data_IF_400657881631
#
_entry.id   IF_400657881631
#
_cell.length_a   1.000
_cell.length_b   1.000
_cell.length_c   1.000
_cell.angle_alpha   90.00
_cell.angle_beta   90.00
_cell.angle_gamma   90.00
#
_symmetry.space_group_name_H-M   'P 1'
#
loop_
_entity.id
_entity.type
_entity.pdbx_description
1 polymer ?
#
# COMPACT_ATOMS: atom_id res chain seq x y z
N UNK A 1 -9.80 19.76 -8.43
CA UNK A 1 -8.55 19.43 -7.08
C UNK A 1 -7.13 18.60 -7.50
N UNK A 2 -6.41 19.36 -7.53
CA UNK A 2 -5.18 19.40 -8.14
C UNK A 2 -4.09 18.78 -7.17
N UNK A 3 -3.58 17.66 -7.63
CA UNK A 3 -2.59 16.31 -6.50
C UNK A 3 -1.94 16.96 -5.60
N UNK A 4 -1.52 18.10 -5.91
CA UNK A 4 -0.69 19.20 -5.26
C UNK A 4 -1.06 18.95 -3.17
N UNK A 5 -2.56 18.71 -2.82
CA UNK A 5 -3.17 18.92 -2.11
C UNK A 5 -3.16 17.67 -0.66
N UNK A 6 -3.08 16.83 -1.49
CA UNK A 6 -2.83 15.41 -0.90
C UNK A 6 -1.66 14.88 0.63
N UNK A 7 -2.04 14.79 1.67
CA UNK A 7 -1.19 14.41 2.21
C UNK A 7 -1.04 12.64 2.64
N UNK A 8 0.11 12.54 2.62
CA UNK A 8 0.20 10.43 2.90
C UNK A 8 0.05 10.63 3.99
N UNK A 9 -0.26 9.85 5.13
CA UNK A 9 -0.70 9.55 6.48
C UNK A 9 0.02 8.01 6.72
N UNK A 10 1.33 8.01 7.49
CA UNK A 10 1.15 6.43 7.58
C UNK A 10 -0.13 5.85 8.65
N UNK A 11 -0.25 4.37 8.62
CA UNK A 11 -1.33 3.95 9.72
C UNK A 11 -0.29 3.97 10.99
N UNK A 12 0.43 4.20 11.02
CA UNK A 12 1.33 4.05 12.63
C UNK A 12 1.15 5.60 13.27
N UNK A 13 0.55 6.44 12.70
CA UNK A 13 0.46 8.20 12.95
C UNK A 13 -0.85 7.88 13.38
N UNK A 14 -1.97 6.76 13.44
CA UNK A 14 -3.14 6.93 13.29
C UNK A 14 -3.65 5.60 14.67
N UNK A 15 -4.79 5.57 14.98
CA UNK A 15 -5.47 4.61 15.88
C UNK A 15 -5.90 3.66 15.12
N UNK A 16 -5.35 2.39 14.53
CA UNK A 16 -5.55 1.43 13.62
C UNK A 16 -7.16 0.69 13.69
N UNK A 17 -7.57 1.03 15.04
CA UNK A 17 -9.09 0.52 15.24
C UNK A 17 -9.62 1.82 14.27
N UNK A 18 -9.34 2.96 14.50
CA UNK A 18 -10.65 4.04 13.99
C UNK A 18 -10.63 4.28 12.68
N UNK A 19 -8.75 4.13 12.01
CA UNK A 19 -9.15 3.94 10.54
C UNK A 19 -9.76 2.72 9.92
N UNK A 20 -9.72 1.96 10.75
CA UNK A 20 -10.36 0.51 10.09
C UNK A 20 -11.77 0.75 10.07
N UNK A 21 -12.24 1.07 11.36
CA UNK A 21 -13.70 1.43 11.19
C UNK A 21 -14.09 2.27 10.49
N UNK A 22 -13.25 3.54 9.73
CA UNK A 22 -13.95 4.38 8.97
C UNK A 22 -13.87 3.50 7.43
N UNK A 23 -12.86 2.88 7.02
CA UNK A 23 -12.43 2.13 6.04
C UNK A 23 -13.86 1.16 5.68
N UNK A 24 -14.15 0.15 6.66
CA UNK A 24 -15.06 -0.21 6.73
C UNK A 24 -16.37 0.23 6.48
N UNK A 25 -16.91 1.05 7.01
CA UNK A 25 -17.54 2.25 6.86
C UNK A 25 -18.35 2.45 5.83
N UNK A 26 -16.92 2.85 4.43
CA UNK A 26 -17.08 3.78 3.38
C UNK A 26 -16.54 2.71 2.42
N UNK A 27 -16.31 1.24 2.71
CA UNK A 27 -16.20 0.00 1.64
C UNK A 27 -16.61 -0.05 0.25
N UNK A 28 -18.29 0.25 0.56
CA UNK A 28 -18.65 -0.10 -0.74
C UNK A 28 -18.66 1.12 -1.65
N UNK A 29 -18.03 2.41 -1.28
CA UNK A 29 -17.58 3.12 -1.91
C UNK A 29 -16.35 3.34 -2.66
N UNK A 30 -15.11 2.94 -1.79
CA UNK A 30 -14.29 2.57 -2.49
C UNK A 30 -13.56 1.13 -3.48
N UNK A 31 -14.67 0.38 -3.13
CA UNK A 31 -14.34 -0.70 -3.92
C UNK A 31 -15.68 -0.88 -4.87
N UNK A 32 -16.34 0.45 -5.01
CA UNK A 32 -17.17 0.15 -6.66
C UNK A 32 -16.31 0.31 -8.06
N UNK A 33 -17.25 -1.00 -8.45
CA UNK A 33 -16.66 -1.45 -9.93
C UNK A 33 -15.82 -2.82 -9.47
N UNK A 34 -15.48 -3.00 -8.02
CA UNK A 34 -14.48 -4.15 -7.98
C UNK A 34 -15.49 -5.69 -8.43
N UNK A 35 -14.35 -6.42 -8.85
CA UNK A 35 -15.11 -8.38 -9.07
C UNK A 35 -15.00 -8.69 -7.71
N UNK A 36 -14.75 -7.80 -6.63
CA UNK A 36 -14.64 -8.61 -5.39
C UNK A 36 -16.75 -7.96 -4.83
N UNK A 37 -16.93 -9.68 -4.11
CA UNK A 37 -18.41 -8.90 -3.30
C UNK A 37 -17.51 -8.32 -2.34
N UNK A 38 -18.86 -7.79 -1.47
CA UNK A 38 -18.84 -7.14 -0.08
C UNK A 38 -17.99 -8.07 1.16
N UNK A 39 -18.22 -9.10 1.23
CA UNK A 39 -17.47 -10.13 1.96
C UNK A 39 -15.99 -10.46 1.76
N UNK A 40 -15.56 -10.50 0.67
CA UNK A 40 -14.06 -10.61 0.35
C UNK A 40 -13.45 -9.23 0.74
N UNK A 41 -14.51 -8.22 0.63
CA UNK A 41 -13.87 -6.66 0.76
C UNK A 41 -13.23 -6.38 2.64
N UNK A 42 -14.60 -7.54 3.01
CA UNK A 42 -14.65 -7.90 4.55
C UNK A 42 -13.16 -8.54 5.00
N UNK A 43 -13.09 -9.17 4.19
CA UNK A 43 -11.87 -10.52 4.74
C UNK A 43 -10.64 -9.57 4.32
N UNK A 44 -10.32 -8.61 3.35
CA UNK A 44 -8.95 -7.76 3.48
C UNK A 44 -8.68 -6.64 4.21
N UNK A 45 -10.27 -6.39 4.95
CA UNK A 45 -9.93 -5.74 6.20
C UNK A 45 -10.05 -5.77 7.60
N UNK A 46 -9.55 -7.58 7.80
CA UNK A 46 -9.30 -7.91 8.75
C UNK A 46 -8.80 -7.40 9.90
N UNK A 47 -8.77 -7.04 11.12
CA UNK A 47 -7.90 -6.79 11.81
C UNK A 47 -6.63 -6.83 12.31
N UNK A 48 -6.80 -8.31 11.94
CA UNK A 48 -5.17 -9.04 11.93
C UNK A 48 -4.66 -8.33 10.84
N UNK A 49 -4.65 -7.92 10.14
CA UNK A 49 -4.11 -7.59 8.60
C UNK A 49 -3.67 -6.13 9.21
N UNK A 50 -4.34 -4.99 9.73
CA UNK A 50 -3.66 -4.07 10.15
C UNK A 50 -2.76 -4.04 11.43
N UNK A 51 -2.95 -4.72 11.82
CA UNK A 51 -2.02 -4.86 12.75
C UNK A 51 -0.75 -5.67 12.75
N UNK A 52 -0.79 -6.50 11.37
CA UNK A 52 0.55 -7.07 11.18
C UNK A 52 1.43 -5.97 10.18
N UNK A 53 0.60 -5.75 9.07
CA UNK A 53 1.14 -5.11 7.97
C UNK A 53 1.03 -3.42 8.35
N UNK A 54 0.24 -2.77 9.00
CA UNK A 54 -0.23 -1.43 8.91
C UNK A 54 1.11 -0.69 9.07
N UNK A 55 2.21 -1.01 9.96
CA UNK A 55 3.56 -0.52 9.74
C UNK A 55 4.08 0.21 8.39
N UNK A 56 3.47 -0.57 7.62
CA UNK A 56 4.03 -0.02 5.82
C UNK A 56 2.82 0.67 4.97
N UNK A 57 1.44 0.57 5.74
CA UNK A 57 0.05 1.46 5.10
C UNK A 57 0.44 3.03 5.01
N UNK A 58 -0.63 3.27 4.61
CA UNK A 58 -0.79 4.50 4.21
C UNK A 58 -2.42 5.11 3.72
N UNK A 59 -2.56 6.31 4.24
CA UNK A 59 -4.12 6.91 4.02
C UNK A 59 -3.62 8.02 2.94
N UNK A 60 -4.80 8.78 1.83
CA UNK A 60 -4.53 9.78 1.55
C UNK A 60 -5.56 10.45 1.95
N UNK A 61 -5.16 11.61 2.72
CA UNK A 61 -6.29 12.67 2.91
C UNK A 61 -6.08 13.85 2.16
N UNK A 62 -7.09 14.58 1.86
CA UNK A 62 -7.35 15.70 1.11
C UNK A 62 -7.01 16.82 2.06
N UNK A 63 -7.40 18.29 1.86
CA UNK A 63 -6.88 19.30 2.70
C UNK A 63 -8.00 19.58 3.45
N UNK A 64 -9.49 18.51 3.16
CA UNK A 64 -10.30 18.97 4.19
C UNK A 64 -10.47 17.53 5.22
N UNK A 65 -9.04 16.70 5.39
CA UNK A 65 -8.94 15.43 6.13
C UNK A 65 -9.90 14.42 5.40
N UNK A 66 -10.80 14.47 4.50
CA UNK A 66 -11.51 13.60 3.05
C UNK A 66 -10.05 12.19 3.29
N UNK A 67 -10.59 11.14 3.34
CA UNK A 67 -10.23 9.99 3.03
C UNK A 67 -10.21 9.89 1.24
N UNK A 68 -9.09 9.88 0.43
CA UNK A 68 -8.78 9.95 -0.89
C UNK A 68 -9.02 8.53 -1.52
N UNK A 69 -7.73 7.92 -0.63
CA UNK A 69 -7.16 6.76 -1.17
C UNK A 69 -6.80 6.37 0.25
N UNK A 70 -5.78 4.83 0.35
CA UNK A 70 -5.33 4.17 0.88
C UNK A 70 -4.82 3.06 0.44
N UNK A 71 -3.65 2.39 1.23
CA UNK A 71 -2.81 1.31 0.83
C UNK A 71 -2.93 0.68 2.39
N UNK A 72 -2.81 -0.36 1.83
CA UNK A 72 -2.34 -1.37 2.98
C UNK A 72 -0.98 -2.82 2.55
N UNK A 73 -0.09 -3.07 2.63
CA UNK A 73 0.88 -3.56 2.19
C UNK A 73 1.84 -3.81 3.51
N UNK A 74 2.50 -4.96 3.28
CA UNK A 74 3.78 -5.34 3.87
C UNK A 74 5.18 -5.81 3.07
N UNK A 75 6.15 -4.70 3.96
CA UNK A 75 7.65 -5.66 3.68
C UNK A 75 8.54 -6.90 4.31
N UNK A 76 8.03 -8.10 3.64
CA UNK A 76 8.63 -9.57 4.56
C UNK A 76 10.13 -9.20 4.88
N UNK A 77 10.71 -10.28 5.51
CA UNK A 77 12.10 -10.24 5.97
C UNK A 77 12.95 -11.04 4.93
N UNK A 78 12.27 -11.51 3.86
CA UNK A 78 12.81 -11.51 2.60
C UNK A 78 13.10 -10.83 1.79
N UNK A 79 12.63 -9.31 2.77
CA UNK A 79 12.40 -7.88 1.15
C UNK A 79 11.57 -8.00 0.29
N UNK A 80 10.18 -8.71 0.42
CA UNK A 80 9.20 -8.83 -0.72
C UNK A 80 8.34 -7.97 -0.15
N UNK A 81 8.17 -6.89 -1.26
CA UNK A 81 7.19 -5.27 -1.09
C UNK A 81 5.66 -6.40 -1.76
N UNK A 82 4.68 -6.50 -0.61
CA UNK A 82 3.43 -6.94 -1.08
C UNK A 82 1.92 -6.18 -1.28
N UNK A 83 1.25 -5.78 -1.90
CA UNK A 83 0.12 -5.21 -1.87
C UNK A 83 -1.06 -5.45 -1.45
N UNK A 84 -1.40 -5.14 -0.40
CA UNK A 84 -2.41 -6.51 0.05
C UNK A 84 -3.92 -5.70 0.13
N UNK A 85 -3.73 -4.23 0.19
CA UNK A 85 -5.34 -3.88 -1.07
C UNK A 85 -4.37 -2.09 -0.61
N UNK A 86 -5.55 -1.80 -2.22
CA UNK A 86 -5.54 -0.82 -2.35
C UNK A 86 -6.22 -0.07 -3.01
N UNK A 87 -7.21 0.99 -3.03
CA UNK A 87 -8.39 1.75 -3.12
C UNK A 87 -8.56 2.97 -3.21
N UNK A 88 -9.00 3.54 -3.79
CA UNK A 88 -9.05 5.32 -4.52
C UNK A 88 -10.63 5.57 -4.98
N UNK A 89 -11.18 6.24 -3.53
CA UNK A 89 -12.60 7.06 -3.60
C UNK A 89 -12.66 7.48 -5.11
N UNK A 90 -13.99 7.01 -5.57
CA UNK A 90 -14.42 6.83 -6.85
C UNK A 90 -14.29 9.02 -7.31
N UNK A 91 -14.54 9.48 -6.39
CA UNK A 91 -14.41 11.30 -6.81
C UNK A 91 -13.26 11.60 -6.91
N UNK A 92 -12.33 10.69 -6.34
CA UNK A 92 -10.77 11.24 -7.15
C UNK A 92 -9.46 10.72 -7.71
N UNK A 93 -10.88 8.96 -8.31
CA UNK A 93 -9.88 8.18 -9.12
C UNK A 93 -9.46 9.34 -10.56
N UNK A 94 -8.40 8.96 -11.33
CA UNK A 94 -7.69 9.63 -12.19
C UNK A 94 -6.90 10.60 -11.74
N UNK A 95 -6.43 10.60 -10.38
CA UNK A 95 -5.69 12.12 -10.14
C UNK A 95 -4.29 11.80 -9.37
N UNK A 96 -4.08 10.73 -9.92
CA UNK A 96 -2.80 9.89 -9.53
C UNK A 96 -2.27 9.34 -7.95
N UNK A 97 -3.39 9.21 -7.30
CA UNK A 97 -3.08 8.90 -5.73
C UNK A 97 -2.69 7.46 -5.70
N UNK A 98 -3.41 6.90 -6.12
CA UNK A 98 -2.77 5.20 -6.27
C UNK A 98 -0.81 5.44 -7.09
N UNK A 99 -0.93 5.81 -7.46
CA UNK A 99 0.45 5.94 -8.00
C UNK A 99 1.33 6.64 -7.06
N UNK A 100 1.02 7.60 -6.10
CA UNK A 100 1.87 8.35 -4.79
C UNK A 100 1.16 7.13 -3.80
N UNK A 101 0.64 6.39 -3.57
CA UNK A 101 0.66 5.36 -2.50
C UNK A 101 1.71 4.27 -2.85
N UNK A 102 1.51 4.06 -4.04
CA UNK A 102 2.51 2.65 -4.44
C UNK A 102 3.93 3.35 -4.54
N UNK A 103 4.40 4.77 -4.96
CA UNK A 103 5.35 5.54 -4.51
C UNK A 103 6.17 5.33 -3.37
N UNK A 104 5.15 6.13 -1.88
CA UNK A 104 5.64 6.14 -0.63
C UNK A 104 5.91 4.54 0.02
N UNK A 105 4.86 3.52 -0.74
CA UNK A 105 5.41 2.27 -0.49
C UNK A 105 6.50 1.95 -1.17
N UNK A 106 7.13 1.88 -2.26
CA UNK A 106 7.86 1.13 -2.46
C UNK A 106 9.12 2.06 -1.93
N UNK A 107 9.44 3.34 -1.62
CA UNK A 107 10.43 4.10 -1.16
C UNK A 107 10.88 3.39 0.23
N UNK A 108 9.27 3.23 0.94
CA UNK A 108 9.50 2.38 2.11
C UNK A 108 10.11 1.10 2.22
N UNK A 109 9.91 -0.13 1.39
CA UNK A 109 10.75 -0.79 0.98
C UNK A 109 11.92 -0.76 0.93
N UNK A 110 12.71 0.32 -0.40
CA UNK A 110 13.53 0.46 -0.65
C UNK A 110 14.50 0.80 0.51
N UNK A 111 14.03 1.63 1.46
CA UNK A 111 14.78 2.42 2.41
C UNK A 111 15.23 1.14 3.70
N UNK A 112 14.08 0.13 3.47
CA UNK A 112 14.50 -0.61 4.34
C UNK A 112 15.40 -1.85 4.12
N UNK A 113 15.62 -2.06 2.66
CA UNK A 113 16.37 -2.92 1.81
C UNK A 113 18.01 -2.37 1.87
N UNK A 114 17.55 -1.24 1.81
CA UNK A 114 19.14 -0.54 2.22
C UNK A 114 19.57 -0.46 3.65
N UNK A 115 18.87 -0.27 4.61
CA UNK A 115 19.23 -1.02 5.86
C UNK A 115 19.84 -2.10 6.33
N UNK A 116 19.36 -3.21 5.38
CA UNK A 116 19.88 -4.77 5.55
C UNK A 116 20.92 -4.84 4.36
N UNK A 117 21.35 -3.76 3.65
CA UNK A 117 22.75 -4.32 2.77
C UNK A 117 21.98 -4.28 1.14
N UNK A 118 21.22 -4.75 1.31
CA UNK A 118 20.11 -5.11 -0.27
C UNK A 118 19.92 -3.71 -1.16
N UNK A 119 20.23 -4.14 -2.34
CA UNK A 119 19.94 -3.05 -3.35
C UNK A 119 18.33 -3.33 -4.47
N UNK A 120 17.74 -2.40 -5.07
CA UNK A 120 17.01 -3.21 -5.72
C UNK A 120 17.40 -3.49 -7.31
N UNK A 121 16.80 -4.67 -7.80
CA UNK A 121 17.09 -5.24 -9.10
C UNK A 121 16.10 -5.68 -9.66
N UNK A 122 15.94 -5.45 -11.03
CA UNK A 122 15.20 -6.32 -12.16
C UNK A 122 15.06 -7.82 -11.49
N UNK A 123 13.42 -8.24 -11.73
CA UNK A 123 13.62 -9.54 -11.44
C UNK A 123 13.79 -10.16 -12.76
N UNK A 124 15.37 -11.37 -12.72
CA UNK A 124 15.65 -11.97 -14.30
C UNK A 124 14.62 -12.98 -14.65
N UNK A 125 13.66 -13.28 -13.78
CA UNK A 125 13.18 -14.71 -14.06
C UNK A 125 11.87 -14.70 -13.83
N UNK A 126 10.95 -13.75 -14.74
CA UNK A 126 9.58 -14.41 -14.49
C UNK A 126 8.89 -13.89 -15.94
N UNK A 127 8.65 -14.94 -17.02
CA UNK A 127 8.19 -14.89 -18.66
C UNK A 127 6.75 -14.64 -18.60
N UNK A 128 6.07 -14.09 -17.55
CA UNK A 128 4.64 -13.98 -17.51
C UNK A 128 4.17 -12.04 -17.49
N UNK A 129 2.71 -11.46 -17.78
CA UNK A 129 2.56 -10.29 -18.03
C UNK A 129 2.49 -9.70 -16.78
N UNK A 130 3.24 -8.50 -16.73
CA UNK A 130 3.67 -7.60 -15.77
C UNK A 130 4.75 -7.20 -15.60
N UNK A 131 5.36 -6.53 -15.59
CA UNK A 131 7.07 -6.31 -16.80
C UNK A 131 7.96 -4.89 -15.55
N UNK A 132 7.05 -5.00 -14.55
CA UNK A 132 7.50 -4.06 -13.27
C UNK A 132 7.46 -4.48 -12.06
N UNK A 133 8.39 -5.58 -11.59
CA UNK A 133 8.78 -5.95 -10.54
C UNK A 133 10.80 -5.64 -10.29
N UNK A 134 10.16 -5.07 -9.25
CA UNK A 134 11.95 -4.49 -8.41
C UNK A 134 11.33 -5.65 -7.43
N UNK A 135 12.98 -6.33 -7.08
CA UNK A 135 13.48 -7.35 -6.19
C UNK A 135 14.34 -6.37 -5.33
N UNK A 136 14.97 -7.07 -4.38
CA UNK A 136 16.09 -6.51 -3.64
C UNK A 136 16.85 -7.19 -3.09
N UNK A 137 17.97 -7.27 -3.62
CA UNK A 137 18.95 -8.69 -4.13
C UNK A 137 20.16 -8.05 -2.82
N UNK A 138 21.11 -8.85 -2.32
CA UNK A 138 22.68 -8.83 -1.67
C UNK A 138 23.46 -9.84 -1.97
N UNK A 139 24.52 -9.27 -2.30
CA UNK A 139 25.57 -10.55 -1.73
C UNK A 139 25.74 -10.86 -0.59
N UNK A 140 25.86 -12.56 -0.11
CA UNK A 140 26.41 -12.82 0.61
C UNK A 140 27.86 -12.92 0.58
N UNK A 141 28.33 -12.63 1.91
CA UNK A 141 29.77 -13.35 1.83
C UNK A 141 30.24 -14.43 1.72
N UNK A 142 30.87 -14.86 0.59
CA UNK A 142 31.16 -16.39 0.40
C UNK A 142 32.33 -16.43 1.47
N UNK A 143 32.71 -17.24 2.68
CA UNK A 143 33.70 -17.32 3.57
C UNK A 143 34.42 -18.42 2.87
#
# INVERSE_FOLDING_TARGET
>A
MTAGDLRLVGFEELSAGALLGRLLASRGEFWSGSQLDDDAVRALHDPVFFHQLGGFGAVALTADDEEAGYLLGVVSADRLAVVHAVAVHPRFRGHGIATRLLERFADLAGRLAARCGAHPAPSPGHAGPGRDRVVFTRGLPLR
#
